data_IF_284127816648
#
_entry.id   IF_284127816648
#
_cell.length_a   1.000
_cell.length_b   1.000
_cell.length_c   1.000
_cell.angle_alpha   90.00
_cell.angle_beta   90.00
_cell.angle_gamma   90.00
#
_symmetry.space_group_name_H-M   'P 1'
#
loop_
_entity.id
_entity.type
_entity.pdbx_description
1 polymer ?
#
# COMPACT_ATOMS: atom_id res chain seq x y z
N UNK A 1 -1.77 -2.86 4.51
CA UNK A 1 -1.25 -3.22 3.19
C UNK A 1 -1.45 -1.49 3.03
N UNK A 2 -2.12 -0.48 3.49
CA UNK A 2 -1.95 0.97 3.27
C UNK A 2 -0.43 1.56 3.79
N UNK A 3 -0.70 0.68 5.05
CA UNK A 3 0.47 1.40 5.90
C UNK A 3 2.12 1.06 4.89
N UNK A 4 2.44 -0.18 4.76
CA UNK A 4 3.13 -0.91 4.32
C UNK A 4 3.12 0.31 2.99
N UNK A 5 2.74 0.06 2.57
CA UNK A 5 2.89 0.97 0.88
C UNK A 5 3.36 2.19 1.15
N UNK A 6 3.14 3.17 2.06
CA UNK A 6 3.38 3.97 2.26
C UNK A 6 4.52 4.20 3.31
N UNK A 7 5.29 3.11 3.66
CA UNK A 7 6.47 3.11 4.44
C UNK A 7 7.45 2.93 2.98
N UNK A 8 7.51 1.84 2.32
CA UNK A 8 7.57 1.56 1.00
C UNK A 8 7.73 2.81 -0.33
N UNK A 9 6.55 3.17 0.27
CA UNK A 9 6.52 4.90 -0.99
C UNK A 9 7.63 6.26 -0.01
N UNK A 10 8.55 5.71 1.07
CA UNK A 10 8.46 6.58 2.00
C UNK A 10 8.02 7.77 2.30
N UNK A 11 6.97 7.57 2.47
CA UNK A 11 5.71 8.60 3.59
C UNK A 11 5.34 7.86 4.47
N UNK A 12 4.73 9.22 5.48
CA UNK A 12 4.30 8.89 6.75
C UNK A 12 3.18 8.04 6.69
N UNK A 13 3.13 6.61 7.28
CA UNK A 13 2.10 6.25 7.85
C UNK A 13 0.66 6.68 7.40
N UNK A 14 0.59 8.04 8.18
CA UNK A 14 -0.58 8.29 8.46
C UNK A 14 -1.34 8.77 6.79
N UNK A 15 -0.70 9.01 5.70
CA UNK A 15 -0.87 9.41 4.61
C UNK A 15 -1.52 8.43 3.98
N UNK A 16 -0.60 6.87 4.23
CA UNK A 16 -1.44 5.59 3.70
C UNK A 16 -2.88 5.12 4.62
N UNK A 17 -3.23 5.86 5.65
CA UNK A 17 -4.14 5.65 6.66
C UNK A 17 -5.20 6.42 6.12
N UNK A 18 -5.03 7.25 5.75
CA UNK A 18 -6.12 8.61 4.97
C UNK A 18 -6.58 8.49 4.00
N UNK A 19 -5.73 7.85 2.85
CA UNK A 19 -6.10 7.31 1.82
C UNK A 19 -7.02 6.02 1.83
N UNK A 20 -6.68 5.07 2.52
CA UNK A 20 -7.54 3.80 2.61
C UNK A 20 -9.07 4.06 3.76
N UNK A 21 -8.98 5.52 4.10
CA UNK A 21 -10.34 6.06 4.13
C UNK A 21 -11.23 6.65 3.55
N UNK A 22 -9.82 7.58 2.49
CA UNK A 22 -11.24 8.32 1.94
C UNK A 22 -11.37 7.44 0.39
N UNK A 23 -10.47 6.83 -0.08
CA UNK A 23 -10.70 6.05 -1.54
C UNK A 23 -11.85 5.21 -1.17
N UNK A 24 -12.08 4.21 -0.46
CA UNK A 24 -13.43 3.16 -0.07
C UNK A 24 -14.61 4.33 0.08
N UNK A 25 -14.39 5.63 0.71
CA UNK A 25 -15.75 6.37 0.67
C UNK A 25 -15.82 7.24 -0.42
N UNK A 26 -15.19 7.52 -1.32
CA UNK A 26 -15.65 7.92 -2.25
C UNK A 26 -16.08 7.01 -3.06
N UNK A 27 -15.58 5.76 -3.38
CA UNK A 27 -15.68 4.49 -4.54
C UNK A 27 -17.02 3.71 -3.65
N UNK A 28 -17.46 4.25 -2.89
CA UNK A 28 -18.64 3.99 -2.26
C UNK A 28 -20.00 4.55 -3.00
N UNK A 29 -19.71 5.63 -3.67
CA UNK A 29 -20.41 6.45 -3.82
C UNK A 29 -20.58 6.41 -5.11
N UNK A 30 -19.35 6.62 -5.82
CA UNK A 30 -18.88 7.10 -7.02
C UNK A 30 -18.40 5.59 -7.97
N UNK A 31 -18.18 4.55 -7.14
CA UNK A 31 -17.82 3.39 -8.10
C UNK A 31 -18.61 2.50 -8.90
N UNK A 32 -18.11 2.26 -9.64
CA UNK A 32 -18.56 1.86 -11.22
C UNK A 32 -19.47 0.43 -10.96
N UNK A 33 -19.30 -0.40 -9.88
CA UNK A 33 -19.31 -1.74 -9.87
C UNK A 33 -19.86 -1.59 -8.31
N UNK A 34 -20.76 -2.45 -7.75
CA UNK A 34 -21.27 -3.13 -6.60
C UNK A 34 -20.24 -3.79 -5.59
N UNK A 35 -19.75 -3.93 -4.95
CA UNK A 35 -18.74 -3.65 -3.54
C UNK A 35 -17.34 -4.56 -4.65
N UNK A 36 -16.98 -2.79 -5.17
CA UNK A 36 -15.73 -2.81 -5.40
C UNK A 36 -14.96 -1.70 -4.56
N UNK A 37 -13.88 -2.11 -4.45
CA UNK A 37 -12.89 -1.65 -3.34
C UNK A 37 -11.84 -1.64 -4.04
N UNK A 38 -11.37 -0.49 -3.80
CA UNK A 38 -9.94 0.32 -4.26
C UNK A 38 -8.72 0.54 -3.37
N UNK A 39 -7.68 0.75 -3.89
CA UNK A 39 -6.70 0.31 -2.54
C UNK A 39 -5.36 1.02 -2.53
N UNK A 40 -4.63 1.33 -2.48
CA UNK A 40 -3.25 1.66 -2.46
C UNK A 40 -2.39 0.00 -3.17
N UNK A 41 -1.39 0.51 -4.21
CA UNK A 41 -0.83 -0.60 -5.07
C UNK A 41 0.67 -0.29 -4.69
N UNK A 42 1.25 -1.62 -4.12
CA UNK A 42 3.00 -1.78 -3.95
C UNK A 42 3.37 -1.59 -5.62
N UNK A 43 3.01 -1.51 -6.78
CA UNK A 43 3.67 -1.67 -7.41
C UNK A 43 4.01 0.00 -7.88
N UNK A 44 2.80 1.02 -7.70
CA UNK A 44 2.60 2.22 -7.78
C UNK A 44 3.61 2.78 -6.60
N UNK A 45 3.55 2.23 -5.01
CA UNK A 45 4.24 2.82 -4.29
C UNK A 45 6.08 2.64 -4.26
N UNK A 46 6.48 1.26 -5.25
CA UNK A 46 7.30 1.16 -5.68
C UNK A 46 7.96 2.48 -6.50
N UNK A 47 7.40 3.11 -7.84
CA UNK A 47 7.29 3.96 -8.33
C UNK A 47 7.63 5.51 -7.89
N UNK A 48 6.88 5.56 -7.10
CA UNK A 48 6.77 6.68 -6.36
C UNK A 48 8.48 6.88 -5.10
N UNK A 49 9.15 5.81 -4.86
CA UNK A 49 10.01 6.43 -4.07
C UNK A 49 10.96 7.08 -4.23
N UNK A 50 11.33 7.38 -5.54
CA UNK A 50 12.33 8.15 -6.15
C UNK A 50 11.44 9.90 -6.19
N UNK A 51 10.52 9.42 -6.76
CA UNK A 51 9.76 11.45 -6.69
C UNK A 51 9.25 11.74 -5.24
N UNK A 52 9.25 10.86 -4.36
CA UNK A 52 9.13 11.15 -2.56
C UNK A 52 10.20 12.09 -2.10
N UNK A 53 11.48 10.92 -2.87
CA UNK A 53 12.54 11.18 -2.21
C UNK A 53 13.18 12.56 -2.41
N UNK A 54 13.24 12.84 -4.17
CA UNK A 54 13.69 13.97 -4.66
C UNK A 54 12.81 15.07 -4.75
N UNK A 55 11.68 14.89 -4.21
CA UNK A 55 11.09 16.01 -4.53
C UNK A 55 9.83 16.12 -3.09
N UNK A 56 9.59 15.53 -2.47
CA UNK A 56 9.00 15.23 -1.32
C UNK A 56 6.92 15.22 -1.60
N UNK A 57 6.61 15.53 -0.57
CA UNK A 57 5.28 14.25 -0.44
C UNK A 57 4.15 15.39 -1.38
N UNK A 58 4.80 16.58 -1.70
CA UNK A 58 3.65 17.88 -2.18
C UNK A 58 3.57 17.23 -3.74
N UNK A 59 4.49 16.71 -4.41
CA UNK A 59 4.55 16.24 -5.84
C UNK A 59 3.86 15.15 -6.41
N UNK A 60 3.67 13.95 -4.87
CA UNK A 60 3.55 13.13 -4.93
C UNK A 60 1.43 13.34 -5.10
N UNK A 61 1.40 14.06 -4.33
CA UNK A 61 -0.14 15.09 -4.29
C UNK A 61 -0.07 14.91 -5.95
N UNK A 62 0.63 16.42 -6.29
CA UNK A 62 0.26 16.43 -7.98
C UNK A 62 0.39 15.50 -8.91
N UNK A 63 0.96 14.11 -9.04
CA UNK A 63 1.00 13.49 -9.56
C UNK A 63 -0.20 12.94 -9.13
N UNK A 64 -0.80 12.36 -8.52
CA UNK A 64 -2.12 11.78 -8.05
C UNK A 64 -3.01 12.45 -8.39
N UNK A 65 -3.33 13.72 -8.49
CA UNK A 65 -4.29 14.19 -8.90
C UNK A 65 -3.86 14.57 -10.63
N UNK A 66 -2.48 14.35 -11.37
CA UNK A 66 -2.26 14.56 -12.79
C UNK A 66 -2.90 13.08 -13.43
N UNK A 67 -2.69 11.86 -12.57
CA UNK A 67 -2.86 10.78 -12.64
C UNK A 67 -4.72 10.27 -12.89
N UNK A 68 -4.97 11.06 -12.16
CA UNK A 68 -6.83 10.69 -11.54
C UNK A 68 -7.13 11.78 -13.10
N UNK A 69 -6.93 12.84 -13.54
CA UNK A 69 -7.03 13.52 -14.52
C UNK A 69 -6.82 12.40 -16.16
N UNK A 70 -5.81 11.99 -16.28
CA UNK A 70 -5.54 11.11 -17.32
C UNK A 70 -6.45 9.72 -16.92
N UNK A 71 -6.79 9.26 -15.91
CA UNK A 71 -7.42 8.11 -15.80
C UNK A 71 -8.68 8.26 -16.09
N UNK A 72 -9.21 9.77 -15.93
CA UNK A 72 -11.03 10.18 -16.55
C UNK A 72 -10.99 10.49 -17.91
N UNK A 73 -9.82 10.81 -18.74
CA UNK A 73 -9.27 11.00 -19.86
C UNK A 73 -9.98 9.28 -20.59
N UNK A 74 -9.13 8.76 -20.42
CA UNK A 74 -8.77 7.45 -20.75
C UNK A 74 -10.11 6.61 -20.17
N UNK A 75 -10.76 7.01 -19.58
CA UNK A 75 -12.31 6.53 -19.15
C UNK A 75 -12.95 6.85 -20.50
N UNK A 76 -13.47 8.12 -20.31
CA UNK A 76 -14.05 8.49 -21.24
C UNK A 76 -13.90 8.26 -23.14
N UNK A 77 -12.49 8.26 -23.38
CA UNK A 77 -12.57 7.25 -24.46
C UNK A 77 -12.51 6.33 -24.05
N UNK A 78 -12.76 4.92 -23.47
CA UNK A 78 -13.20 3.96 -23.38
C UNK A 78 -12.03 2.80 -23.47
N UNK A 79 -10.95 3.43 -23.37
CA UNK A 79 -9.36 2.88 -23.14
C UNK A 79 -9.26 1.32 -22.90
N UNK A 80 -10.38 1.09 -21.60
CA UNK A 80 -10.21 -0.11 -20.79
C UNK A 80 -10.88 -1.11 -21.26
N UNK A 81 -11.12 -1.09 -22.85
CA UNK A 81 -11.57 -1.71 -23.76
C UNK A 81 -10.29 -2.61 -24.31
N UNK A 82 -9.11 -1.51 -24.63
CA UNK A 82 -8.01 -2.23 -24.73
C UNK A 82 -7.35 -3.25 -24.33
N UNK A 83 -7.59 -3.92 -22.80
CA UNK A 83 -7.09 -4.90 -21.65
C UNK A 83 -7.71 -6.24 -22.57
N UNK A 84 -8.60 -6.36 -23.15
CA UNK A 84 -8.68 -7.27 -24.01
C UNK A 84 -7.74 -8.16 -24.52
N UNK A 85 -6.94 -7.23 -25.23
CA UNK A 85 -5.45 -7.58 -25.64
C UNK A 85 -4.58 -7.95 -25.27
N UNK A 86 -4.21 -7.81 -24.13
CA UNK A 86 -3.02 -8.06 -23.05
C UNK A 86 -3.42 -9.53 -22.44
N UNK A 87 -2.42 -10.32 -23.16
CA UNK A 87 -2.43 -11.64 -22.98
C UNK A 87 -1.99 -11.96 -21.24
N UNK A 88 -2.90 -13.06 -20.61
CA UNK A 88 -2.78 -13.67 -19.24
C UNK A 88 -1.00 -13.83 -19.30
N UNK A 89 -0.45 -14.37 -20.21
CA UNK A 89 1.01 -14.40 -19.67
C UNK A 89 1.79 -13.01 -19.19
N UNK A 90 1.14 -11.86 -19.69
CA UNK A 90 1.93 -10.67 -19.70
C UNK A 90 1.32 -10.22 -17.94
N UNK A 91 0.47 -10.67 -17.78
CA UNK A 91 -0.44 -10.21 -16.32
C UNK A 91 0.15 -11.20 -15.71
N UNK A 92 0.79 -12.46 -16.08
CA UNK A 92 1.37 -12.98 -14.44
C UNK A 92 2.77 -12.98 -14.96
N UNK A 93 2.97 -12.29 -15.75
CA UNK A 93 4.46 -11.77 -15.74
C UNK A 93 4.86 -10.91 -14.79
N UNK A 94 3.78 -9.74 -14.81
CA UNK A 94 3.84 -8.61 -14.19
C UNK A 94 3.54 -8.61 -12.34
N UNK A 95 2.65 -9.81 -12.65
CA UNK A 95 2.38 -9.94 -10.75
C UNK A 95 3.56 -10.61 -10.66
N UNK A 96 4.33 -11.76 -11.00
CA UNK A 96 5.64 -11.99 -10.14
C UNK A 96 6.45 -11.25 -10.26
N UNK A 97 6.64 -9.92 -11.41
CA UNK A 97 7.86 -9.79 -10.96
C UNK A 97 7.46 -8.34 -9.84
N UNK A 98 6.60 -8.07 -9.84
CA UNK A 98 5.87 -7.15 -8.87
C UNK A 98 5.95 -7.77 -7.23
N UNK A 99 5.69 -9.34 -7.48
CA UNK A 99 6.16 -10.29 -6.11
C UNK A 99 7.58 -10.09 -5.45
N UNK A 100 7.98 -10.30 -6.49
CA UNK A 100 9.69 -10.30 -6.48
C UNK A 100 10.24 -8.48 -5.79
N UNK A 101 9.41 -7.93 -6.76
CA UNK A 101 10.12 -6.50 -6.10
C UNK A 101 9.93 -5.81 -4.68
N UNK A 102 8.27 -6.27 -4.08
CA UNK A 102 7.99 -6.32 -2.81
C UNK A 102 8.84 -7.21 -2.08
N UNK A 103 9.07 -8.28 -2.19
CA UNK A 103 10.25 -9.30 -1.58
C UNK A 103 11.12 -8.88 -1.31
N UNK A 104 11.96 -7.92 -2.36
CA UNK A 104 13.19 -7.71 -1.96
C UNK A 104 13.43 -6.30 -1.38
N UNK A 105 12.04 -5.40 -1.34
CA UNK A 105 11.75 -4.10 -0.44
C UNK A 105 11.68 -4.25 0.83
N UNK A 106 11.23 -5.70 1.41
CA UNK A 106 11.39 -6.04 2.63
C UNK A 106 12.33 -6.43 3.49
N UNK A 107 13.31 -7.03 2.48
CA UNK A 107 14.73 -7.48 2.95
C UNK A 107 15.70 -6.65 3.90
N UNK A 108 15.33 -4.97 3.71
CA UNK A 108 16.23 -4.17 4.51
C UNK A 108 15.33 -4.54 6.22
N UNK A 109 14.26 -4.40 6.16
CA UNK A 109 13.21 -4.61 7.49
C UNK A 109 13.59 -5.82 8.45
N UNK A 110 14.48 -6.76 7.81
CA UNK A 110 15.11 -8.42 8.13
C UNK A 110 16.61 -8.09 8.20
N UNK A 111 16.94 -6.92 7.98
CA UNK A 111 18.52 -6.68 8.36
C UNK A 111 18.77 -6.04 10.08
N UNK A 112 19.73 -6.57 10.33
CA UNK A 112 20.28 -5.84 12.33
C UNK A 112 19.41 -5.86 12.48
N UNK A 113 18.28 -6.86 13.04
CA UNK A 113 16.88 -6.86 13.78
C UNK A 113 17.00 -8.05 14.94
N UNK A 114 16.02 -8.00 15.94
CA UNK A 114 16.67 -8.93 17.04
C UNK A 114 15.96 -10.31 16.47
N UNK A 115 16.55 -11.37 17.07
CA UNK A 115 15.55 -12.80 16.91
C UNK A 115 14.41 -13.32 16.89
N UNK A 116 14.11 -12.04 17.61
CA UNK A 116 12.38 -11.99 17.96
C UNK A 116 11.66 -11.39 16.58
N UNK A 117 11.95 -10.86 16.05
CA UNK A 117 11.77 -10.38 14.35
C UNK A 117 11.64 -11.69 13.98
N UNK A 118 12.91 -12.07 13.66
CA UNK A 118 12.40 -13.59 13.01
C UNK A 118 11.89 -13.96 13.19
N UNK A 119 11.64 -14.77 14.62
CA UNK A 119 10.40 -15.54 15.09
C UNK A 119 9.02 -15.39 14.83
N UNK A 120 8.97 -14.07 14.96
CA UNK A 120 7.17 -13.29 14.62
C UNK A 120 7.27 -13.47 13.09
N UNK A 121 8.33 -13.30 11.88
CA UNK A 121 8.40 -13.37 10.73
C UNK A 121 7.93 -14.67 10.17
N UNK A 122 8.43 -15.49 10.56
CA UNK A 122 7.97 -17.35 10.51
C UNK A 122 7.14 -17.51 11.19
N UNK A 123 6.57 -17.28 12.04
CA UNK A 123 5.35 -17.38 12.71
C UNK A 123 4.11 -16.80 11.66
N UNK A 124 4.09 -15.78 11.54
CA UNK A 124 3.36 -15.24 10.63
C UNK A 124 3.27 -15.72 9.55
N UNK A 125 4.22 -16.18 8.67
CA UNK A 125 3.98 -16.81 7.40
C UNK A 125 3.15 -18.16 7.97
N UNK A 126 4.06 -19.19 8.90
CA UNK A 126 3.19 -20.18 9.65
C UNK A 126 1.59 -19.81 8.91
N UNK A 127 0.75 -18.97 10.42
CA UNK A 127 -0.44 -18.91 10.21
C UNK A 127 -0.78 -18.25 8.76
N UNK A 128 -0.01 -17.31 8.16
CA UNK A 128 -1.52 -17.11 6.95
C UNK A 128 -1.36 -18.55 6.04
N UNK A 129 -0.26 -18.69 5.81
CA UNK A 129 -0.36 -20.59 5.36
C UNK A 129 -1.09 -21.71 5.63
N UNK A 130 -0.79 -21.78 6.86
CA UNK A 130 -1.97 -22.65 7.82
C UNK A 130 -3.16 -22.38 8.34
N UNK A 131 -3.40 -21.60 8.51
CA UNK A 131 -4.82 -21.04 8.93
C UNK A 131 -6.12 -21.07 7.74
N UNK A 132 -5.73 -21.03 6.25
CA UNK A 132 -6.82 -21.30 5.41
C UNK A 132 -7.34 -22.85 5.27
N UNK A 133 -6.47 -23.87 5.88
CA UNK A 133 -6.93 -25.08 6.05
C UNK A 133 -8.10 -25.25 7.15
N UNK A 134 -7.56 -24.31 8.63
CA UNK A 134 -8.65 -24.54 8.99
C UNK A 134 -10.15 -23.36 9.22
N UNK A 135 -9.68 -22.57 8.82
CA UNK A 135 -11.02 -21.79 8.69
C UNK A 135 -10.86 -21.15 7.12
N UNK A 136 -11.54 -21.28 6.22
CA UNK A 136 -11.86 -20.06 5.17
C UNK A 136 -12.14 -18.77 4.78
N UNK A 137 -13.19 -18.81 6.08
CA UNK A 137 -14.24 -17.44 6.07
C UNK A 137 -13.20 -16.58 7.10
N UNK A 138 -12.37 -15.90 7.81
CA UNK A 138 -11.54 -15.18 8.46
C UNK A 138 -10.07 -15.12 7.14
N UNK A 139 -10.26 -14.17 6.90
CA UNK A 139 -8.78 -13.72 6.44
C UNK A 139 -7.90 -14.07 7.31
N UNK A 140 -6.71 -15.14 6.36
CA UNK A 140 -5.32 -15.22 7.49
C UNK A 140 -4.50 -14.53 7.61
N UNK A 141 -4.28 -12.65 7.30
CA UNK A 141 -3.73 -11.90 7.31
C UNK A 141 -4.23 -11.28 8.60
N UNK A 142 -5.70 -10.96 8.89
CA UNK A 142 -6.38 -10.41 10.05
C UNK A 142 -5.86 -11.37 11.11
N UNK A 143 -5.96 -12.58 11.28
CA UNK A 143 -5.46 -13.32 12.05
C UNK A 143 -4.38 -13.22 12.51
N UNK A 144 -3.29 -13.04 11.45
CA UNK A 144 -1.85 -13.26 11.60
C UNK A 144 -1.83 -11.82 12.50
N UNK A 145 -2.52 -10.64 11.98
CA UNK A 145 -1.48 -9.56 12.75
C UNK A 145 -2.26 -9.30 13.89
N UNK A 146 -4.10 -9.27 14.42
CA UNK A 146 -4.26 -9.58 15.59
C UNK A 146 -3.13 -10.22 16.78
N UNK A 147 -2.50 -11.28 16.77
CA UNK A 147 -2.23 -13.40 17.46
C UNK A 147 -0.78 -12.37 17.20
N UNK A 148 0.14 -12.19 16.50
CA UNK A 148 1.55 -11.49 16.44
C UNK A 148 1.47 -9.81 17.03
N UNK A 149 -0.01 -8.93 17.09
CA UNK A 149 0.64 -8.08 17.97
C UNK A 149 0.28 -8.70 19.32
N UNK A 150 -1.15 -8.84 19.36
CA UNK A 150 -1.04 -9.76 20.89
C UNK A 150 0.12 -10.44 21.77
N UNK A 151 0.67 -10.76 20.92
CA UNK A 151 1.82 -11.61 21.51
C UNK A 151 2.86 -10.67 22.11
N UNK A 152 2.94 -9.45 20.89
CA UNK A 152 3.80 -8.35 20.81
C UNK A 152 4.06 -7.36 22.26
N UNK A 153 2.76 -7.38 22.41
CA UNK A 153 2.21 -6.51 23.57
C UNK A 153 2.17 -7.09 25.13
N UNK A 154 1.86 -8.65 24.85
CA UNK A 154 1.72 -9.13 25.53
C UNK A 154 2.76 -9.79 26.61
N UNK A 155 3.90 -9.64 25.75
CA UNK A 155 5.41 -10.21 26.17
C UNK A 155 6.10 -8.88 26.10
N UNK A 156 6.01 -7.81 26.15
CA UNK A 156 6.96 -6.63 25.96
C UNK A 156 7.67 -7.24 25.31
N UNK A 157 7.37 -7.40 24.14
CA UNK A 157 9.06 -7.71 22.84
C UNK A 157 9.25 -6.89 22.52
N UNK A 158 10.51 -6.04 22.33
CA UNK A 158 11.02 -5.04 21.72
C UNK A 158 11.45 -5.15 20.55
N UNK A 159 10.09 -4.76 19.67
CA UNK A 159 9.95 -4.98 18.31
C UNK A 159 9.47 -3.93 17.47
N UNK A 160 10.14 -3.37 16.73
CA UNK A 160 9.62 -1.97 15.80
C UNK A 160 8.42 -1.72 15.55
N UNK A 161 7.79 -0.54 15.98
CA UNK A 161 5.95 -0.83 15.85
C UNK A 161 6.07 0.15 14.69
N UNK A 162 4.56 -0.01 13.96
CA UNK A 162 4.39 1.32 13.06
C UNK A 162 4.24 2.58 13.50
N UNK A 163 4.27 3.30 14.89
CA UNK A 163 4.43 4.39 15.47
C UNK A 163 5.45 4.90 15.60
N UNK A 164 6.71 3.55 15.19
CA UNK A 164 8.44 3.83 15.55
C UNK A 164 8.63 3.99 13.93
N UNK A 165 8.05 4.11 13.26
CA UNK A 165 8.19 4.54 11.36
C UNK A 165 7.70 5.70 11.14
N UNK A 166 6.92 6.32 11.49
CA UNK A 166 6.36 7.71 11.10
C UNK A 166 5.23 7.84 12.37
N UNK A 167 4.59 9.04 11.85
CA UNK A 167 3.53 9.70 12.51
C UNK A 167 2.33 9.13 12.01
N UNK A 168 1.20 8.63 13.12
CA UNK A 168 0.16 8.47 12.93
C UNK A 168 -0.72 9.35 12.90
N UNK A 169 -2.30 9.29 12.12
CA UNK A 169 -3.18 10.29 12.60
C UNK A 169 -3.86 10.23 13.52
N UNK A 170 -4.17 11.54 14.15
CA UNK A 170 -4.78 12.10 15.29
C UNK A 170 -6.03 12.48 14.97
N UNK A 171 -6.21 13.06 13.47
CA UNK A 171 -7.34 13.75 13.47
C UNK A 171 -8.26 13.23 11.72
N UNK A 172 -9.19 13.43 12.09
CA UNK A 172 -9.45 13.15 10.17
C UNK A 172 -9.23 13.95 9.16
N UNK A 173 -8.96 13.45 7.90
CA UNK A 173 -8.01 14.32 6.73
C UNK A 173 -8.72 15.26 6.55
N UNK A 174 -7.57 16.19 6.12
CA UNK A 174 -7.99 17.66 6.06
C UNK A 174 -7.75 17.82 4.72
N UNK A 175 -8.25 18.55 3.44
CA UNK A 175 -8.41 18.70 1.99
C UNK A 175 -7.33 19.34 1.85
N UNK A 176 -6.07 19.25 1.23
CA UNK A 176 -4.81 20.05 0.63
C UNK A 176 -4.61 20.28 -0.56
N UNK A 177 -4.51 20.93 -1.10
CA UNK A 177 -3.99 21.38 -2.76
C UNK A 177 -2.60 21.18 -2.21
N UNK A 178 -1.95 20.20 -3.23
CA UNK A 178 -0.56 20.49 -3.51
C UNK A 178 -0.39 21.94 -3.68
N UNK A 179 0.90 21.89 -3.32
CA UNK A 179 1.46 23.36 -3.55
C UNK A 179 2.34 23.32 -4.16
N UNK A 180 2.88 23.20 -5.57
CA UNK A 180 3.67 22.59 -6.78
C UNK A 180 3.45 23.47 -7.80
N UNK A 181 4.71 24.37 -8.05
CA UNK A 181 4.61 25.19 -9.16
C UNK A 181 4.31 24.79 -10.42
N UNK A 182 3.43 24.65 -10.96
CA UNK A 182 2.99 24.85 -12.48
C UNK A 182 4.21 24.63 -13.69
N UNK A 183 5.12 24.47 -13.71
CA UNK A 183 5.98 24.62 -14.82
C UNK A 183 6.29 23.63 -15.48
N UNK A 184 6.64 23.61 -17.11
CA UNK A 184 6.87 22.39 -18.01
C UNK A 184 7.86 21.37 -17.60
N UNK A 185 8.36 22.09 -16.59
CA UNK A 185 9.96 21.00 -15.89
C UNK A 185 9.33 20.16 -14.65
N UNK A 186 7.94 20.48 -14.48
CA UNK A 186 7.22 19.92 -12.84
C UNK A 186 6.01 18.69 -13.65
N UNK A 187 6.00 18.65 -14.87
CA UNK A 187 4.86 18.25 -15.49
C UNK A 187 6.10 17.14 -16.36
#
# INVERSE_FOLDING_TARGET
EAIAFSIIAGVDPQVGLYSAFCIPLVMAFFGGRPAMISSSTGAMALLMVTLVKDHGLQYLLAASILTGVFQLIAGYLKLGGLMRFVSRSVVTGFVNALAILIFMAQLPELTNVTWHVYAMTAAGLGIIYLFPYINKTIPSPLVCIVVLTGIAMWLHLDVRTVGDMGKLPDSLPVFLLPDVPLNLQTL
#
